data_IF_240738300941
#
_entry.id   IF_240738300941
#
_cell.length_a   1.000
_cell.length_b   1.000
_cell.length_c   1.000
_cell.angle_alpha   90.00
_cell.angle_beta   90.00
_cell.angle_gamma   90.00
#
_symmetry.space_group_name_H-M   'P 1'
#
loop_
_entity.id
_entity.type
_entity.pdbx_description
1 polymer ?
#
# COMPACT_ATOMS: atom_id res chain seq x y z
N UNK A 1 16.05 -2.17 -6.34
CA UNK A 1 16.65 -2.02 -5.35
C UNK A 1 15.70 0.06 -5.36
N UNK A 2 14.82 0.35 -4.32
CA UNK A 2 14.88 1.53 -4.39
C UNK A 2 15.37 2.46 -4.65
N UNK A 3 14.81 3.19 -5.45
CA UNK A 3 15.77 4.42 -6.14
C UNK A 3 15.12 5.69 -5.22
N UNK A 4 16.16 6.47 -4.33
CA UNK A 4 15.75 7.20 -3.71
C UNK A 4 15.69 9.10 -4.41
N UNK A 5 14.61 9.38 -4.88
CA UNK A 5 14.37 11.03 -6.23
C UNK A 5 14.87 11.93 -5.36
N UNK A 6 15.71 12.60 -6.00
CA UNK A 6 16.23 13.87 -5.17
C UNK A 6 15.24 14.68 -5.85
N UNK A 7 14.26 15.80 -5.01
CA UNK A 7 14.07 16.30 -5.00
C UNK A 7 14.15 17.91 -4.84
N UNK A 8 14.00 19.31 -5.47
CA UNK A 8 14.27 20.53 -4.87
C UNK A 8 12.94 21.34 -4.48
N UNK A 9 12.38 22.05 -3.86
CA UNK A 9 11.35 22.67 -3.49
C UNK A 9 12.25 24.78 -3.75
N UNK A 10 11.65 24.88 -4.56
CA UNK A 10 11.74 26.63 -5.22
C UNK A 10 10.38 27.32 -4.38
N UNK A 11 10.65 29.05 -4.27
CA UNK A 11 9.96 29.48 -3.33
C UNK A 11 8.58 29.74 -4.23
N UNK A 12 8.35 29.64 -5.66
CA UNK A 12 6.93 29.23 -6.69
C UNK A 12 6.19 27.90 -6.19
N UNK A 13 6.46 27.20 -5.03
CA UNK A 13 5.72 26.08 -4.52
C UNK A 13 5.95 24.69 -5.91
N UNK A 14 6.74 24.84 -6.85
CA UNK A 14 7.24 24.39 -7.57
C UNK A 14 8.68 23.08 -7.28
N UNK A 15 8.08 21.95 -7.35
CA UNK A 15 9.00 21.11 -7.29
C UNK A 15 10.04 20.36 -8.29
N UNK A 16 11.10 20.86 -8.10
CA UNK A 16 12.22 20.43 -9.01
C UNK A 16 12.80 18.56 -9.28
N UNK A 17 12.73 18.01 -9.86
CA UNK A 17 13.31 16.79 -10.06
C UNK A 17 14.91 16.65 -10.83
N UNK A 18 15.36 16.21 -9.77
CA UNK A 18 17.01 16.32 -10.10
C UNK A 18 17.27 15.33 -11.22
N UNK A 19 16.72 14.26 -11.09
CA UNK A 19 17.08 13.68 -11.90
C UNK A 19 16.34 12.94 -13.51
N UNK A 20 15.11 14.12 -13.80
CA UNK A 20 14.49 14.03 -14.81
C UNK A 20 15.08 15.48 -15.22
N UNK A 21 15.71 16.96 -14.84
CA UNK A 21 15.37 17.75 -14.79
C UNK A 21 14.29 18.72 -15.19
N UNK A 22 13.39 18.37 -14.68
CA UNK A 22 12.48 19.31 -15.09
C UNK A 22 11.45 19.62 -13.72
N UNK A 23 10.29 20.37 -13.80
CA UNK A 23 9.45 20.63 -12.76
C UNK A 23 8.27 18.95 -12.70
N UNK A 24 7.96 19.08 -11.75
CA UNK A 24 6.94 17.73 -11.61
C UNK A 24 5.69 18.70 -10.67
N UNK A 25 4.46 17.77 -10.55
CA UNK A 25 3.49 18.06 -9.77
C UNK A 25 3.37 16.97 -8.18
N UNK A 26 2.36 17.13 -7.54
CA UNK A 26 2.28 16.15 -6.55
C UNK A 26 1.85 14.81 -6.63
N UNK A 27 1.02 14.71 -7.56
CA UNK A 27 0.05 13.62 -8.61
C UNK A 27 1.40 12.77 -8.77
N UNK A 28 2.37 13.30 -10.06
CA UNK A 28 3.59 12.79 -10.70
C UNK A 28 4.61 12.08 -9.05
N UNK A 29 4.93 13.07 -7.99
CA UNK A 29 5.90 12.69 -6.88
C UNK A 29 4.77 11.26 -6.79
N UNK A 30 3.41 11.54 -6.16
CA UNK A 30 2.58 9.95 -5.89
C UNK A 30 2.72 8.69 -7.05
N UNK A 31 2.95 8.82 -7.84
CA UNK A 31 3.18 7.81 -9.17
C UNK A 31 4.60 7.22 -8.95
N UNK A 32 5.59 8.35 -8.94
CA UNK A 32 7.15 7.83 -8.52
C UNK A 32 6.69 6.78 -6.90
N UNK A 33 5.75 6.73 -6.00
CA UNK A 33 6.12 6.64 -4.75
C UNK A 33 5.41 5.30 -4.93
N UNK A 34 4.36 5.05 -5.76
CA UNK A 34 3.16 4.26 -6.01
C UNK A 34 4.37 2.94 -6.86
N UNK A 35 5.18 3.36 -7.44
CA UNK A 35 6.21 2.70 -8.11
C UNK A 35 7.22 2.23 -7.12
N UNK A 36 7.39 2.26 -5.73
CA UNK A 36 8.07 1.95 -5.18
C UNK A 36 9.45 2.18 -4.95
N UNK A 37 9.59 3.80 -5.27
CA UNK A 37 10.56 4.63 -5.29
C UNK A 37 10.47 5.66 -3.82
N UNK A 38 11.57 5.92 -3.08
CA UNK A 38 11.38 6.80 -2.44
C UNK A 38 11.68 7.82 -2.54
N UNK A 39 11.78 9.27 -1.75
CA UNK A 39 11.83 10.72 -1.98
C UNK A 39 12.72 11.38 -1.07
N UNK A 40 13.69 12.23 -1.68
CA UNK A 40 14.10 13.43 -1.05
C UNK A 40 13.65 14.49 -1.02
N UNK A 41 13.37 15.21 -0.50
CA UNK A 41 12.56 17.05 -0.51
C UNK A 41 13.09 17.90 -0.07
N UNK A 42 14.05 18.91 -0.44
CA UNK A 42 15.27 19.69 0.32
C UNK A 42 14.64 20.94 -0.32
N UNK A 43 13.89 21.82 0.49
CA UNK A 43 14.17 23.72 0.62
C UNK A 43 15.23 24.29 0.10
N UNK A 44 14.71 24.85 -1.07
CA UNK A 44 16.27 25.50 -1.53
C UNK A 44 16.82 26.74 -0.61
N UNK A 45 15.93 27.22 -0.27
CA UNK A 45 15.63 28.50 0.77
C UNK A 45 16.41 28.00 1.93
N UNK A 46 15.32 27.44 2.78
CA UNK A 46 16.08 26.69 3.91
C UNK A 46 16.91 26.22 4.35
N UNK A 47 17.40 25.12 3.03
CA UNK A 47 18.23 23.98 2.99
C UNK A 47 17.59 22.80 4.01
N UNK A 48 16.04 23.30 4.47
CA UNK A 48 15.78 21.75 5.61
C UNK A 48 15.23 20.40 4.36
N UNK A 49 15.43 19.28 5.14
CA UNK A 49 14.77 18.62 4.43
C UNK A 49 13.22 18.31 4.55
N UNK A 50 12.05 18.68 4.01
CA UNK A 50 10.62 19.11 3.92
C UNK A 50 9.90 17.57 3.58
N UNK A 51 10.64 16.49 3.55
CA UNK A 51 9.70 15.29 2.81
C UNK A 51 8.87 15.10 3.44
N UNK A 52 8.55 14.94 4.73
CA UNK A 52 6.96 14.69 5.21
C UNK A 52 5.90 15.45 4.94
N UNK A 53 6.36 17.46 4.71
CA UNK A 53 5.78 17.74 4.66
C UNK A 53 4.94 17.86 2.94
N UNK A 54 5.68 17.79 1.85
CA UNK A 54 5.57 16.56 0.81
C UNK A 54 4.65 16.07 1.01
N UNK A 55 4.76 14.68 1.50
CA UNK A 55 3.95 13.53 1.86
C UNK A 55 2.72 13.42 2.07
N UNK A 56 2.29 14.28 3.05
CA UNK A 56 1.37 14.75 4.17
C UNK A 56 0.62 15.50 2.80
N UNK A 57 1.20 16.68 2.14
CA UNK A 57 0.34 17.59 0.78
C UNK A 57 -0.02 16.33 -0.15
N UNK A 58 0.71 15.10 -0.54
CA UNK A 58 -0.13 14.19 -1.25
C UNK A 58 -1.03 13.44 -0.90
N UNK A 59 -1.18 13.31 0.38
CA UNK A 59 -1.93 12.53 0.57
C UNK A 59 -3.25 13.28 1.17
N UNK A 60 -2.78 14.47 1.46
CA UNK A 60 -4.12 15.44 1.59
C UNK A 60 -5.04 15.57 0.01
N UNK A 61 -4.30 15.52 -1.27
CA UNK A 61 -4.71 15.63 -2.30
C UNK A 61 -5.22 14.80 -3.10
N UNK A 62 -4.60 13.69 -2.52
CA UNK A 62 -5.52 11.91 -2.82
C UNK A 62 -6.79 12.30 -2.32
N UNK A 63 -7.27 12.44 -0.74
CA UNK A 63 -8.61 12.98 -0.12
C UNK A 63 -9.46 13.31 -0.75
N UNK A 64 -8.73 14.59 -1.28
CA UNK A 64 -9.51 15.44 -2.32
C UNK A 64 -10.34 14.99 -3.38
N UNK A 65 -9.33 14.18 -3.97
CA UNK A 65 -9.98 13.66 -5.24
C UNK A 65 -10.80 12.20 -5.28
N UNK A 66 -11.68 12.60 -4.14
CA UNK A 66 -12.92 11.70 -3.63
C UNK A 66 -12.42 10.52 -3.38
N UNK A 67 -11.36 9.70 -2.78
CA UNK A 67 -11.15 8.80 -2.08
C UNK A 67 -11.35 8.11 -0.85
N UNK A 68 -11.98 9.04 0.04
CA UNK A 68 -11.81 8.51 1.16
C UNK A 68 -11.13 8.04 1.72
N UNK A 69 -10.06 8.71 1.67
CA UNK A 69 -8.48 7.35 2.11
C UNK A 69 -8.39 7.97 3.55
N UNK A 70 -8.79 8.89 3.98
CA UNK A 70 -8.52 8.90 5.70
C UNK A 70 -10.01 9.15 6.63
N UNK A 71 -10.07 8.28 6.83
CA UNK A 71 -11.42 7.92 7.98
C UNK A 71 -11.53 9.38 9.04
N UNK A 72 -12.48 10.11 9.24
CA UNK A 72 -12.79 11.36 10.01
C UNK A 72 -12.49 10.52 11.15
N UNK A 73 -12.68 9.43 11.95
CA UNK A 73 -12.16 8.71 13.25
C UNK A 73 -11.11 9.05 13.49
N UNK A 74 -10.20 8.66 12.52
CA UNK A 74 -8.34 8.93 12.59
C UNK A 74 -8.29 9.80 12.68
N UNK A 75 -8.30 10.83 12.07
CA UNK A 75 -8.14 12.07 12.02
C UNK A 75 -8.47 13.20 13.50
N UNK A 76 -9.71 12.79 13.57
CA UNK A 76 -9.71 13.05 15.33
C UNK A 76 -8.66 12.67 16.74
N UNK A 77 -8.28 10.89 16.23
CA UNK A 77 -7.63 10.68 17.43
C UNK A 77 -6.35 11.12 16.82
N UNK A 78 -5.98 11.17 15.87
CA UNK A 78 -4.38 11.81 15.78
C UNK A 78 -4.56 13.29 16.18
N UNK A 79 -5.39 14.23 16.20
CA UNK A 79 -5.43 15.50 16.55
C UNK A 79 -5.60 15.90 18.33
N UNK A 80 -6.30 13.77 19.13
CA UNK A 80 -6.49 14.54 20.52
C UNK A 80 -5.29 13.91 21.04
N UNK A 81 -4.70 13.11 20.36
CA UNK A 81 -3.36 12.41 20.87
C UNK A 81 -2.22 13.49 21.71
N UNK A 82 -1.54 13.05 22.64
CA UNK A 82 -0.14 13.82 22.89
C UNK A 82 0.77 13.29 21.43
N UNK A 83 1.52 13.77 21.31
CA UNK A 83 2.95 13.66 20.60
C UNK A 83 3.90 12.54 20.97
N UNK A 84 3.70 12.12 22.07
CA UNK A 84 4.39 11.06 22.53
C UNK A 84 3.76 9.45 22.20
N UNK A 85 2.90 9.75 22.69
CA UNK A 85 1.81 8.60 22.50
C UNK A 85 1.38 8.63 20.63
N UNK A 86 1.29 9.33 19.75
CA UNK A 86 1.34 9.14 18.48
C UNK A 86 2.62 8.65 17.89
N UNK A 87 3.67 9.04 18.02
CA UNK A 87 5.30 8.74 17.50
C UNK A 87 4.95 7.22 17.83
N UNK A 88 5.18 6.70 19.23
CA UNK A 88 4.56 5.18 19.50
C UNK A 88 3.88 4.30 18.56
N UNK A 89 2.60 4.86 18.86
CA UNK A 89 1.62 4.14 18.03
C UNK A 89 2.10 4.19 16.58
N UNK A 90 2.68 5.25 15.55
CA UNK A 90 3.24 5.12 14.17
C UNK A 90 4.40 4.29 14.35
N UNK A 91 5.33 4.29 14.96
CA UNK A 91 6.81 3.81 14.90
C UNK A 91 6.52 2.58 14.85
N UNK A 92 5.74 2.16 15.83
CA UNK A 92 5.38 0.49 16.37
C UNK A 92 4.60 -0.50 16.60
N UNK A 93 3.09 0.49 16.18
CA UNK A 93 2.24 -0.42 15.75
C UNK A 93 1.57 -0.47 14.42
N UNK A 94 2.02 1.14 13.58
CA UNK A 94 0.85 0.95 12.44
C UNK A 94 1.66 0.61 11.34
N UNK A 95 3.17 0.71 11.16
CA UNK A 95 4.13 -0.44 10.79
C UNK A 95 4.09 -1.58 10.50
N UNK A 96 3.80 -2.04 11.69
CA UNK A 96 3.65 -4.12 12.19
C UNK A 96 2.74 -3.73 11.78
N UNK A 97 1.27 -3.16 12.09
CA UNK A 97 0.16 -3.79 11.67
C UNK A 97 -0.30 -3.79 10.17
N UNK A 98 0.56 -2.74 9.10
CA UNK A 98 0.70 -2.76 7.93
C UNK A 98 1.06 -4.02 7.01
N UNK A 99 2.11 -3.81 7.58
CA UNK A 99 3.53 -5.51 7.06
C UNK A 99 2.13 -6.39 7.40
N UNK A 100 1.96 -7.00 8.54
CA UNK A 100 1.17 -7.97 8.96
C UNK A 100 -0.30 -7.79 7.51
N UNK A 101 -0.95 -6.64 7.46
CA UNK A 101 -1.65 -6.76 6.63
C UNK A 101 -1.74 -7.01 5.23
N UNK A 102 -0.78 -6.47 4.47
CA UNK A 102 -0.08 -6.56 3.31
C UNK A 102 0.32 -8.20 3.38
N UNK A 103 0.59 -8.97 4.00
CA UNK A 103 1.20 -10.47 4.18
C UNK A 103 -0.22 -10.99 4.04
N UNK A 104 -0.97 -10.76 5.13
CA UNK A 104 -2.45 -11.45 5.29
C UNK A 104 -2.82 -11.53 3.56
N UNK A 105 -3.13 -10.24 2.88
CA UNK A 105 -3.40 -9.93 1.63
C UNK A 105 -2.78 -10.84 0.63
N UNK A 106 -1.88 -11.33 0.42
CA UNK A 106 -0.99 -11.93 -0.05
C UNK A 106 -1.48 -13.33 0.19
N UNK A 107 -1.06 -13.40 0.88
CA UNK A 107 -1.23 -15.55 1.36
C UNK A 107 -2.53 -15.78 1.04
N UNK A 108 -4.04 -14.47 0.92
CA UNK A 108 -5.16 -15.09 0.72
C UNK A 108 -4.99 -14.84 -0.38
N UNK A 109 -4.65 -13.68 -0.97
CA UNK A 109 -4.61 -13.81 -2.65
C UNK A 109 -3.71 -15.30 -3.48
N UNK A 110 -3.24 -15.81 -2.92
CA UNK A 110 -2.52 -16.61 -3.14
C UNK A 110 -3.72 -18.25 -3.38
N UNK A 111 -3.99 -18.39 -1.70
CA UNK A 111 -4.85 -19.43 -1.38
C UNK A 111 -6.56 -19.20 -2.11
N UNK A 112 -6.91 -18.42 -2.69
CA UNK A 112 -7.89 -18.02 -3.50
C UNK A 112 -7.38 -18.39 -5.31
N UNK A 113 -6.21 -18.12 -5.90
CA UNK A 113 -5.89 -18.40 -6.79
C UNK A 113 -5.86 -20.01 -6.40
N UNK A 114 -5.24 -21.02 -6.08
CA UNK A 114 -4.58 -22.55 -5.67
C UNK A 114 -6.21 -23.00 -5.50
N UNK A 115 -7.58 -22.61 -4.84
CA UNK A 115 -8.59 -23.03 -5.08
C UNK A 115 -9.80 -22.47 -6.23
N UNK A 116 -9.01 -21.85 -7.34
CA UNK A 116 -10.08 -21.32 -8.03
C UNK A 116 -8.99 -22.55 -9.60
N UNK A 117 -7.99 -22.42 -9.23
CA UNK A 117 -7.13 -23.84 -10.22
C UNK A 117 -7.71 -25.03 -9.75
N UNK A 118 -7.83 -25.39 -8.76
CA UNK A 118 -8.72 -27.00 -7.83
C UNK A 118 -9.93 -26.53 -8.47
N UNK A 119 -10.38 -26.07 -8.52
CA UNK A 119 -12.11 -26.01 -9.42
C UNK A 119 -12.06 -25.61 -10.53
N UNK A 120 -11.22 -25.35 -11.18
CA UNK A 120 -11.16 -25.71 -12.45
C UNK A 120 -10.50 -26.72 -13.13
N UNK A 121 -9.67 -27.97 -12.45
CA UNK A 121 -9.37 -29.13 -12.61
C UNK A 121 -10.91 -29.86 -13.55
N UNK A 122 -10.76 -31.01 -14.47
CA UNK A 122 -12.19 -31.22 -15.43
C UNK A 122 -12.66 -32.21 -14.23
N UNK A 123 -13.89 -32.23 -14.20
CA UNK A 123 -14.36 -33.33 -13.00
C UNK A 123 -13.68 -34.62 -12.67
N UNK A 124 -13.41 -35.40 -13.86
CA UNK A 124 -12.51 -36.10 -13.87
C UNK A 124 -11.11 -36.21 -13.08
N UNK A 125 -10.78 -35.42 -13.27
CA UNK A 125 -8.95 -34.96 -12.97
C UNK A 125 -9.11 -34.57 -11.70
N UNK A 126 -10.60 -33.87 -10.80
CA UNK A 126 -10.33 -33.34 -9.58
C UNK A 126 -10.68 -34.31 -8.62
N UNK A 127 -11.65 -36.04 -9.19
CA UNK A 127 -11.60 -36.79 -8.17
C UNK A 127 -10.43 -37.77 -8.31
N UNK A 128 -9.66 -37.73 -9.55
CA UNK A 128 -8.21 -38.63 -8.87
C UNK A 128 -7.54 -38.15 -8.31
N UNK A 129 -7.08 -36.28 -8.11
CA UNK A 129 -6.47 -36.02 -6.95
C UNK A 129 -6.85 -35.48 -6.09
N UNK A 130 -8.68 -36.24 -5.77
CA UNK A 130 -9.70 -36.08 -4.10
C UNK A 130 -8.93 -37.28 -3.48
N UNK A 131 -9.01 -38.55 -4.42
CA UNK A 131 -8.48 -39.88 -4.11
C UNK A 131 -7.34 -39.79 -3.37
N UNK A 132 -6.07 -39.39 -4.41
CA UNK A 132 -4.59 -39.36 -4.09
C UNK A 132 -4.04 -38.49 -2.83
N UNK A 133 -4.91 -37.34 -2.33
CA UNK A 133 -4.75 -37.12 -1.12
C UNK A 133 -5.32 -37.39 0.26
N UNK A 134 -6.16 -38.70 0.10
CA UNK A 134 -6.79 -39.44 0.88
C UNK A 134 -8.27 -38.81 1.42
N UNK A 135 -8.49 -37.88 1.10
CA UNK A 135 -9.87 -37.23 1.36
C UNK A 135 -11.38 -38.11 1.07
N UNK A 136 -11.33 -40.12 1.89
CA UNK A 136 -12.34 -40.48 1.37
C UNK A 136 -13.20 -40.45 2.27
N UNK A 137 -14.35 -38.95 1.71
CA UNK A 137 -15.80 -38.65 1.90
C UNK A 137 -16.78 -39.05 1.03
N UNK A 138 -17.45 -40.19 1.14
CA UNK A 138 -18.15 -40.84 0.18
C UNK A 138 -18.92 -39.66 -0.56
N UNK A 139 -18.84 -39.54 -2.28
CA UNK A 139 -19.83 -38.63 -2.90
C UNK A 139 -21.09 -39.44 -2.96
N UNK A 140 -22.44 -38.89 -2.56
CA UNK A 140 -23.49 -39.12 -2.64
C UNK A 140 -24.05 -39.43 -4.50
N UNK A 141 -23.97 -40.80 -4.92
CA UNK A 141 -24.81 -40.81 -5.77
C UNK A 141 -25.83 -40.32 -5.61
N UNK A 142 -26.13 -39.79 -7.02
CA UNK A 142 -27.91 -39.09 -7.43
C UNK A 142 -28.92 -40.18 -7.14
N UNK A 143 -30.18 -39.82 -7.04
CA UNK A 143 -31.08 -40.36 -7.84
C UNK A 143 -32.26 -39.26 -7.18
N UNK A 144 -33.00 -38.66 -8.62
CA UNK A 144 -34.26 -38.53 -8.44
C UNK A 144 -34.94 -37.03 -8.08
#
# INVERSE_FOLDING_TARGET
MAKEVMLKKYTNRRLYNTDEGRYIKLDEIGDIIRQGNDIKVIDTKTKEDITKQILAQIILEEEKNKKDLLPKTLLYQIIRANEDFIRDFFENYLSMTMESYLSYRELMEKKVKEMSDISRLPYEMGEIFMKSFGFMGKIPSDKT
#
